data_IF_532075194035
#
_entry.id   IF_532075194035
#
_cell.length_a   1.000
_cell.length_b   1.000
_cell.length_c   1.000
_cell.angle_alpha   90.00
_cell.angle_beta   90.00
_cell.angle_gamma   90.00
#
_symmetry.space_group_name_H-M   'P 1'
#
loop_
_entity.id
_entity.type
_entity.pdbx_description
1 polymer ?
#
# COMPACT_ATOMS: atom_id res chain seq x y z
N UNK A 1 -5.15 -16.35 -1.89
CA UNK A 1 -5.60 -15.64 -0.94
C UNK A 1 -4.76 -14.39 -2.14
N UNK A 2 -5.29 -13.00 -2.39
CA UNK A 2 -4.66 -11.77 -2.72
C UNK A 2 -5.93 -10.99 -2.80
N UNK A 3 -4.80 -9.57 -2.24
CA UNK A 3 -5.58 -8.17 -2.75
C UNK A 3 -4.60 -7.63 -3.23
N UNK A 4 -5.53 -6.85 -4.14
CA UNK A 4 -5.04 -5.68 -4.82
C UNK A 4 -5.07 -4.58 -3.85
N UNK A 5 -3.73 -4.04 -4.74
CA UNK A 5 -3.59 -2.75 -3.91
C UNK A 5 -2.92 -1.19 -4.87
N UNK A 6 -3.16 -1.78 -6.36
CA UNK A 6 -2.76 -0.67 -7.42
C UNK A 6 -3.81 0.30 -7.47
N UNK A 7 -4.51 0.55 -7.17
CA UNK A 7 -5.51 1.79 -6.55
C UNK A 7 -4.86 2.62 -5.68
N UNK A 8 -3.76 2.17 -4.58
CA UNK A 8 -3.34 3.15 -3.66
C UNK A 8 -2.56 3.93 -4.20
N UNK A 9 -1.47 3.26 -5.41
CA UNK A 9 -0.51 4.07 -5.88
C UNK A 9 -0.56 4.65 -6.82
N UNK A 10 -1.74 3.71 -8.09
CA UNK A 10 -1.56 4.16 -9.45
C UNK A 10 -3.37 4.86 -9.74
N UNK A 11 -3.67 5.65 -8.63
CA UNK A 11 -4.97 6.21 -8.89
C UNK A 11 -5.63 6.20 -10.58
N UNK A 12 -6.98 6.10 -10.32
CA UNK A 12 -7.52 6.24 -11.94
C UNK A 12 -6.82 5.65 -13.23
N UNK A 13 -5.96 4.48 -12.47
CA UNK A 13 -5.21 3.49 -13.54
C UNK A 13 -3.43 4.21 -14.14
N UNK A 14 -2.96 5.59 -13.47
CA UNK A 14 -2.08 6.40 -13.44
C UNK A 14 -0.88 6.36 -12.69
N UNK A 15 0.01 5.63 -12.63
CA UNK A 15 1.09 5.53 -11.55
C UNK A 15 1.95 6.74 -11.45
N UNK A 16 1.69 7.72 -10.45
CA UNK A 16 2.05 8.58 -9.94
C UNK A 16 3.20 8.59 -9.29
N UNK A 17 4.49 9.33 -9.65
CA UNK A 17 5.91 9.36 -8.77
C UNK A 17 5.63 10.00 -7.33
N UNK A 18 4.85 10.92 -6.96
CA UNK A 18 4.76 11.45 -5.82
C UNK A 18 3.02 11.83 -5.74
N UNK A 19 2.82 11.08 -4.77
CA UNK A 19 1.62 11.72 -4.00
C UNK A 19 1.21 12.02 -2.71
N UNK A 20 0.51 13.62 -2.18
CA UNK A 20 0.59 13.60 -1.25
C UNK A 20 1.72 14.45 -0.34
N UNK A 21 2.69 15.16 -1.59
CA UNK A 21 4.11 14.89 -1.07
C UNK A 21 5.04 13.83 -0.39
N UNK A 22 4.59 12.34 -0.92
CA UNK A 22 5.61 11.60 -0.37
C UNK A 22 5.74 11.05 -1.88
N UNK A 23 6.97 10.83 -1.89
CA UNK A 23 7.76 10.10 -3.40
C UNK A 23 7.15 8.58 -2.81
N UNK A 24 6.05 7.87 -4.06
CA UNK A 24 5.75 6.77 -4.24
C UNK A 24 6.50 5.42 -4.33
N UNK A 25 7.61 5.68 -5.48
CA UNK A 25 8.60 4.46 -5.90
C UNK A 25 9.80 4.99 -5.28
N UNK A 26 10.43 3.99 -4.83
CA UNK A 26 12.27 3.56 -4.65
C UNK A 26 12.82 3.07 -6.25
N UNK A 27 12.05 2.86 -7.26
CA UNK A 27 12.56 2.34 -8.75
C UNK A 27 11.59 1.93 -9.11
N UNK A 28 11.71 1.40 -10.09
CA UNK A 28 11.24 1.05 -11.35
C UNK A 28 9.47 0.51 -10.96
N UNK A 29 9.87 -0.47 -9.63
CA UNK A 29 8.33 -1.00 -9.36
C UNK A 29 8.19 -1.16 -7.88
N UNK A 30 9.25 -0.57 -6.75
CA UNK A 30 9.22 -0.75 -5.83
C UNK A 30 8.51 0.51 -4.89
N UNK A 31 7.29 0.33 -3.85
CA UNK A 31 7.10 1.62 -3.50
C UNK A 31 8.16 2.26 -2.30
N UNK A 32 8.01 3.35 -1.97
CA UNK A 32 8.87 3.23 -0.79
C UNK A 32 8.90 3.20 0.43
N UNK A 33 9.46 2.87 2.00
CA UNK A 33 9.02 2.50 2.51
C UNK A 33 8.12 3.66 3.50
N UNK A 34 8.37 4.89 3.39
CA UNK A 34 7.05 6.19 3.83
C UNK A 34 5.70 6.08 2.94
N UNK A 35 5.82 5.64 1.42
CA UNK A 35 4.59 5.24 1.17
C UNK A 35 3.70 4.41 1.37
N UNK A 36 4.73 3.13 1.63
CA UNK A 36 4.25 1.91 2.38
C UNK A 36 3.70 2.44 3.94
N UNK A 37 3.84 3.32 4.25
CA UNK A 37 3.37 3.49 5.91
C UNK A 37 1.97 4.38 6.05
N UNK A 38 1.79 4.89 4.77
CA UNK A 38 0.54 5.39 4.23
C UNK A 38 -0.39 5.11 4.01
N UNK A 39 0.18 3.77 3.03
CA UNK A 39 -0.61 2.13 2.57
C UNK A 39 -1.03 1.27 4.24
N UNK A 40 -0.59 1.05 5.03
CA UNK A 40 -0.78 0.31 6.11
C UNK A 40 -2.03 -0.08 6.70
N UNK A 41 -2.82 0.97 6.88
CA UNK A 41 -4.17 0.73 7.02
C UNK A 41 -4.96 0.07 6.44
N UNK A 42 -4.98 0.40 5.04
CA UNK A 42 -5.48 -0.20 3.67
C UNK A 42 -5.20 -1.52 3.45
N UNK A 43 -3.86 -2.28 3.47
CA UNK A 43 -3.52 -3.17 3.76
C UNK A 43 -3.77 -3.97 4.38
N UNK A 44 -4.23 -3.79 6.43
CA UNK A 44 -4.88 -4.61 7.21
C UNK A 44 -6.40 -4.95 6.65
N UNK A 45 -7.04 -3.78 6.51
CA UNK A 45 -8.40 -3.75 6.09
C UNK A 45 -8.95 -4.73 5.20
N UNK A 46 -7.93 -4.80 4.25
CA UNK A 46 -7.98 -5.80 2.52
C UNK A 46 -7.30 -7.23 3.17
N UNK A 47 -6.10 -7.18 3.77
CA UNK A 47 -6.11 -8.87 4.24
C UNK A 47 -6.86 -9.31 5.27
N UNK A 48 -7.56 -8.52 6.44
CA UNK A 48 -8.55 -9.03 7.28
C UNK A 48 -9.86 -9.72 6.44
N UNK A 49 -10.12 -8.77 5.77
CA UNK A 49 -11.07 -9.04 4.91
C UNK A 49 -11.25 -10.46 3.81
N UNK A 50 -10.02 -10.35 3.37
CA UNK A 50 -9.61 -11.67 2.67
C UNK A 50 -9.67 -12.70 3.18
N UNK A 51 -9.89 -13.04 4.48
CA UNK A 51 -9.51 -13.95 5.67
C UNK A 51 -7.82 -14.30 6.04
N UNK A 52 -7.06 -13.81 6.12
CA UNK A 52 -5.67 -13.68 6.70
C UNK A 52 -6.08 -13.07 8.27
N UNK A 53 -6.00 -13.88 9.07
CA UNK A 53 -5.64 -13.97 10.18
C UNK A 53 -4.34 -12.73 10.82
N UNK A 54 -4.69 -11.28 10.85
CA UNK A 54 -4.55 -10.61 11.00
C UNK A 54 -3.48 -10.42 12.68
N UNK A 55 -2.65 -11.66 13.10
CA UNK A 55 -2.64 -11.84 14.70
C UNK A 55 -1.10 -10.73 15.14
N UNK A 56 -0.85 -10.36 13.96
CA UNK A 56 0.81 -9.80 14.19
C UNK A 56 0.59 -8.21 14.79
N UNK A 57 0.97 -7.71 15.44
CA UNK A 57 1.32 -6.25 15.48
C UNK A 57 1.85 -5.53 14.87
N UNK A 58 1.11 -4.38 14.13
CA UNK A 58 1.08 -3.44 13.10
C UNK A 58 1.88 -2.70 13.27
N UNK A 59 3.78 -2.46 13.41
CA UNK A 59 4.29 -1.52 13.55
C UNK A 59 4.63 -0.13 12.54
N UNK A 60 3.49 0.61 13.18
CA UNK A 60 3.44 2.11 12.10
C UNK A 60 5.18 2.72 12.28
#
# INVERSE_FOLDING_TARGET
MTIDLADLYCPEGTCQPIIGNVYVYMDDNHVTKSYARTMAHAIYERASRSGWLVTGRLKF
#
